data_IF_060745909737
#
_entry.id   IF_060745909737
#
_cell.length_a   1.000
_cell.length_b   1.000
_cell.length_c   1.000
_cell.angle_alpha   90.00
_cell.angle_beta   90.00
_cell.angle_gamma   90.00
#
_symmetry.space_group_name_H-M   'P 1'
#
loop_
_entity.id
_entity.type
_entity.pdbx_description
1 polymer ?
#
# COMPACT_ATOMS: atom_id res chain seq x y z
N UNK A 1 -25.31 -13.92 66.97
CA UNK A 1 -25.15 -12.61 66.24
C UNK A 1 -23.74 -12.61 65.41
N UNK A 2 -21.95 -13.20 66.61
CA UNK A 2 -20.94 -13.15 65.78
C UNK A 2 -20.71 -13.99 64.53
N UNK A 3 -21.61 -15.22 64.52
CA UNK A 3 -21.54 -15.94 63.43
C UNK A 3 -22.13 -15.67 61.96
N UNK A 4 -23.03 -14.78 62.24
CA UNK A 4 -23.91 -14.23 61.17
C UNK A 4 -22.95 -13.20 60.23
N UNK A 5 -22.63 -12.35 61.32
CA UNK A 5 -21.67 -10.80 60.97
C UNK A 5 -20.39 -11.65 59.95
N UNK A 6 -19.76 -12.69 60.70
CA UNK A 6 -18.92 -12.76 60.03
C UNK A 6 -18.91 -13.79 58.69
N UNK A 7 -19.89 -14.64 58.46
CA UNK A 7 -20.80 -14.94 57.06
C UNK A 7 -20.84 -13.60 55.95
N UNK A 8 -21.40 -13.18 56.56
CA UNK A 8 -21.55 -11.25 55.50
C UNK A 8 -20.17 -10.69 54.84
N UNK A 9 -18.98 -10.81 55.73
CA UNK A 9 -17.32 -10.59 55.55
C UNK A 9 -17.15 -11.79 54.55
N UNK A 10 -17.05 -12.92 54.65
CA UNK A 10 -16.71 -13.75 53.91
C UNK A 10 -16.79 -13.64 52.22
N UNK A 11 -18.88 -13.44 52.54
CA UNK A 11 -19.46 -13.03 51.70
C UNK A 11 -18.68 -12.08 50.44
N UNK A 12 -18.50 -10.88 50.90
CA UNK A 12 -18.28 -9.70 50.44
C UNK A 12 -16.70 -9.76 49.95
N UNK A 13 -16.00 -10.67 50.56
CA UNK A 13 -14.21 -11.31 49.74
C UNK A 13 -14.76 -11.76 48.66
N UNK A 14 -15.17 -12.94 48.94
CA UNK A 14 -16.03 -13.87 47.68
C UNK A 14 -16.42 -12.88 46.59
N UNK A 15 -16.84 -11.97 46.74
CA UNK A 15 -17.84 -11.33 45.48
C UNK A 15 -16.51 -10.61 45.10
N UNK A 16 -16.00 -9.55 45.52
CA UNK A 16 -14.81 -8.76 44.99
C UNK A 16 -13.73 -9.59 44.61
N UNK A 17 -13.59 -10.97 45.09
CA UNK A 17 -12.19 -11.55 44.28
C UNK A 17 -12.75 -12.21 42.62
N UNK A 18 -14.31 -12.27 42.90
CA UNK A 18 -14.96 -12.76 41.62
C UNK A 18 -14.93 -11.39 40.59
N UNK A 19 -15.62 -10.91 40.96
CA UNK A 19 -15.44 -9.36 40.32
C UNK A 19 -13.99 -8.77 39.73
N UNK A 20 -13.35 -8.86 40.42
CA UNK A 20 -11.60 -8.85 40.23
C UNK A 20 -11.44 -9.98 39.36
N UNK A 21 -11.72 -11.28 39.61
CA UNK A 21 -10.51 -12.32 38.62
C UNK A 21 -11.93 -11.94 37.05
N UNK A 22 -13.15 -11.52 36.89
CA UNK A 22 -13.94 -11.19 35.77
C UNK A 22 -13.48 -10.34 34.86
N UNK A 23 -13.13 -9.28 35.67
CA UNK A 23 -12.76 -7.67 34.97
C UNK A 23 -11.33 -7.91 34.52
N UNK A 24 -10.38 -8.47 35.45
CA UNK A 24 -8.97 -8.90 35.01
C UNK A 24 -9.27 -9.74 33.60
N UNK A 25 -9.95 -11.12 33.50
CA UNK A 25 -10.36 -11.73 32.35
C UNK A 25 -10.72 -11.61 31.08
N UNK A 26 -11.56 -10.38 31.08
CA UNK A 26 -12.31 -9.72 30.23
C UNK A 26 -11.25 -8.82 30.09
N UNK A 27 -10.55 -7.85 30.59
CA UNK A 27 -9.53 -7.19 30.22
C UNK A 27 -8.10 -7.79 29.84
N UNK A 28 -7.65 -8.83 29.83
CA UNK A 28 -6.87 -9.90 29.26
C UNK A 28 -7.26 -10.17 27.66
N UNK A 29 -8.75 -10.57 27.57
CA UNK A 29 -8.84 -11.38 26.54
C UNK A 29 -9.39 -10.22 25.81
N UNK A 30 -9.98 -8.93 26.12
CA UNK A 30 -10.06 -7.88 25.16
C UNK A 30 -8.64 -7.14 24.12
N UNK A 31 -7.25 -7.39 25.28
CA UNK A 31 -6.32 -6.88 25.00
C UNK A 31 -5.36 -7.96 24.05
N UNK A 32 -5.73 -9.26 24.07
CA UNK A 32 -5.41 -10.06 23.29
C UNK A 32 -5.90 -10.18 22.27
N UNK A 33 -7.25 -9.85 22.36
CA UNK A 33 -8.01 -9.29 20.65
C UNK A 33 -7.17 -8.47 19.96
N UNK A 34 -7.14 -7.43 20.71
CA UNK A 34 -6.83 -5.77 19.94
C UNK A 34 -5.59 -6.05 19.79
N UNK A 35 -4.55 -6.65 20.17
CA UNK A 35 -2.93 -6.66 19.84
C UNK A 35 -3.03 -7.34 18.71
N UNK A 36 -3.70 -8.86 18.68
CA UNK A 36 -3.60 -10.07 17.68
C UNK A 36 -4.18 -9.03 16.17
N UNK A 37 -5.70 -8.66 16.72
CA UNK A 37 -5.66 -7.66 15.23
C UNK A 37 -4.84 -6.87 14.93
N UNK A 38 -4.19 -5.88 15.68
CA UNK A 38 -3.42 -4.54 14.94
C UNK A 38 -2.07 -5.66 14.81
N UNK A 39 -1.70 -6.49 15.02
CA UNK A 39 -0.55 -7.22 14.67
C UNK A 39 -0.44 -7.76 13.25
N UNK A 40 -2.21 -8.33 12.94
CA UNK A 40 -2.55 -8.60 11.99
C UNK A 40 -2.51 -7.94 11.03
N UNK A 41 -2.92 -6.67 11.20
CA UNK A 41 -3.00 -5.50 10.54
C UNK A 41 -1.86 -4.71 10.28
N UNK A 42 -0.76 -4.88 11.00
CA UNK A 42 0.46 -4.41 10.28
C UNK A 42 1.48 -5.35 9.79
N UNK A 43 0.88 -6.74 9.88
CA UNK A 43 1.80 -8.03 8.92
C UNK A 43 0.96 -7.66 7.35
N UNK A 44 -0.46 -7.67 7.39
CA UNK A 44 -0.81 -7.57 5.99
C UNK A 44 -0.69 -6.39 5.09
N UNK A 45 -0.38 -4.95 6.12
CA UNK A 45 0.02 -3.66 5.29
C UNK A 45 1.38 -4.52 4.92
N UNK A 46 2.13 -4.66 5.52
CA UNK A 46 3.72 -5.12 5.34
C UNK A 46 3.74 -6.36 4.08
N UNK A 47 2.69 -7.01 3.83
CA UNK A 47 3.07 -7.80 2.63
C UNK A 47 2.21 -7.43 1.81
N UNK A 48 0.79 -6.42 1.63
CA UNK A 48 0.72 -5.52 0.62
C UNK A 48 1.90 -4.61 0.43
N UNK A 49 2.73 -3.81 0.83
CA UNK A 49 3.12 -3.05 0.63
C UNK A 49 4.60 -3.89 -0.40
N UNK A 50 5.06 -4.67 -0.06
CA UNK A 50 5.99 -6.18 -0.76
C UNK A 50 6.14 -6.22 -1.87
N UNK A 51 4.51 -7.02 -2.07
CA UNK A 51 4.00 -7.41 -3.04
C UNK A 51 3.51 -6.34 -4.03
N UNK A 52 2.86 -4.98 -3.60
CA UNK A 52 3.10 -3.72 -4.60
C UNK A 52 4.35 -3.33 -4.98
N UNK A 53 4.91 -3.36 -4.25
CA UNK A 53 7.00 -2.80 -4.70
C UNK A 53 7.05 -3.94 -5.77
N UNK A 54 7.10 -5.45 -5.69
CA UNK A 54 7.41 -6.39 -6.23
C UNK A 54 7.01 -5.84 -7.87
N UNK A 55 5.42 -6.07 -8.00
CA UNK A 55 4.72 -5.85 -9.26
C UNK A 55 5.58 -4.22 -9.93
N UNK A 56 5.38 -2.71 -9.02
CA UNK A 56 5.98 -2.23 -9.79
C UNK A 56 7.46 -2.38 -10.30
N UNK A 57 8.19 -2.83 -9.71
CA UNK A 57 9.70 -3.21 -9.92
C UNK A 57 9.74 -4.05 -11.23
N UNK A 58 8.59 -4.98 -11.38
CA UNK A 58 8.84 -5.79 -12.66
C UNK A 58 8.62 -4.57 -13.85
N UNK A 59 7.20 -3.68 -13.61
CA UNK A 59 7.08 -2.38 -15.14
C UNK A 59 8.54 -1.82 -15.04
N UNK A 60 8.97 -1.64 -13.54
CA UNK A 60 10.16 -0.37 -13.90
C UNK A 60 11.51 -1.52 -14.25
N UNK A 61 11.60 -2.59 -14.51
CA UNK A 61 12.78 -3.15 -15.48
C UNK A 61 12.47 -2.85 -17.11
N UNK A 62 11.34 -2.92 -17.70
CA UNK A 62 11.21 -2.56 -18.74
C UNK A 62 10.90 -1.28 -19.12
N UNK A 63 10.58 -0.60 -18.22
CA UNK A 63 10.49 1.01 -18.96
C UNK A 63 11.86 1.73 -19.70
N UNK A 64 13.44 1.23 -19.58
CA UNK A 64 14.51 1.77 -20.64
C UNK A 64 13.80 1.14 -21.85
N UNK A 65 13.52 -0.43 -21.51
CA UNK A 65 13.39 -0.81 -23.27
C UNK A 65 11.89 -0.07 -24.03
N UNK A 66 10.70 0.24 -23.16
CA UNK A 66 9.77 0.62 -23.35
C UNK A 66 10.28 2.15 -24.31
N UNK A 67 10.76 2.99 -23.61
CA UNK A 67 11.55 4.01 -24.03
C UNK A 67 11.67 4.35 -25.03
N UNK A 68 12.99 3.24 -25.17
CA UNK A 68 14.10 3.19 -25.90
C UNK A 68 13.06 2.90 -27.47
N UNK A 69 12.20 1.92 -27.67
CA UNK A 69 10.96 1.50 -28.72
C UNK A 69 10.91 2.93 -29.22
N UNK A 70 10.04 3.95 -28.17
CA UNK A 70 9.06 4.47 -28.42
C UNK A 70 9.64 5.99 -28.72
N UNK A 71 11.08 6.50 -28.83
CA UNK A 71 12.21 7.00 -29.38
C UNK A 71 12.03 6.51 -31.10
N UNK A 72 13.07 5.37 -31.01
CA UNK A 72 12.61 4.80 -32.20
C UNK A 72 12.05 4.75 -33.25
N UNK A 73 10.61 4.94 -32.78
CA UNK A 73 9.32 5.10 -33.64
C UNK A 73 8.65 6.31 -33.58
N UNK A 74 9.71 7.64 -33.03
CA UNK A 74 9.33 8.97 -33.58
C UNK A 74 10.19 9.38 -34.59
N UNK A 75 11.30 8.30 -34.52
CA UNK A 75 12.58 9.23 -36.11
C UNK A 75 11.63 8.47 -37.14
N UNK A 76 10.57 7.76 -37.22
CA UNK A 76 9.84 7.53 -38.65
C UNK A 76 10.01 5.96 -39.19
N UNK A 77 9.35 5.43 -40.22
CA UNK A 77 8.95 4.21 -40.56
C UNK A 77 10.45 3.84 -41.37
N UNK A 78 11.43 4.30 -41.40
CA UNK A 78 12.73 3.70 -41.83
C UNK A 78 13.12 2.97 -41.17
N UNK A 79 13.17 2.99 -39.31
CA UNK A 79 13.83 2.75 -38.18
C UNK A 79 12.79 1.96 -37.48
N UNK A 80 11.96 1.62 -37.73
CA UNK A 80 10.52 1.29 -36.95
C UNK A 80 10.25 -0.13 -37.37
N UNK A 81 10.68 -1.13 -36.04
CA UNK A 81 9.91 -2.42 -36.46
C UNK A 81 7.89 -1.93 -36.24
N UNK A 82 7.63 -2.95 -37.08
CA UNK A 82 5.59 -2.75 -36.85
C UNK A 82 5.41 -2.90 -35.76
N UNK A 83 4.68 -1.51 -35.66
CA UNK A 83 3.43 -1.24 -34.03
C UNK A 83 2.15 -2.32 -34.61
N UNK A 84 2.00 -3.38 -33.56
CA UNK A 84 1.31 -4.37 -33.39
C UNK A 84 0.09 -4.15 -32.61
N UNK A 85 -1.00 -4.40 -32.86
CA UNK A 85 -1.87 -4.39 -31.93
C UNK A 85 -1.99 -5.15 -30.71
N UNK A 86 -1.90 -4.57 -29.56
CA UNK A 86 -1.72 -5.41 -28.32
C UNK A 86 -2.75 -5.16 -27.64
N UNK A 87 -2.68 -6.23 -25.92
CA UNK A 87 -3.27 -5.93 -25.18
C UNK A 87 -2.74 -5.67 -23.81
N UNK A 88 -2.83 -4.18 -23.49
CA UNK A 88 -1.94 -4.07 -22.29
C UNK A 88 -1.97 -4.69 -21.00
N UNK A 89 -0.83 -5.41 -20.23
CA UNK A 89 -0.97 -6.01 -18.95
C UNK A 89 -1.60 -5.16 -18.21
N UNK A 90 -2.05 -5.91 -17.24
CA UNK A 90 -2.68 -5.50 -16.01
C UNK A 90 -1.89 -5.67 -15.22
N UNK A 91 -3.01 -4.96 -13.46
CA UNK A 91 -1.81 -4.64 -12.38
C UNK A 91 -2.56 -5.81 -11.23
N UNK A 92 -2.71 -6.58 -11.46
CA UNK A 92 -3.12 -7.96 -10.85
C UNK A 92 -2.95 -7.36 -9.36
N UNK A 93 -1.81 -7.32 -8.59
CA UNK A 93 -1.71 -7.36 -7.30
C UNK A 93 -2.35 -5.74 -6.97
N UNK A 94 -2.28 -4.96 -7.63
CA UNK A 94 -3.02 -3.37 -7.42
C UNK A 94 -4.36 -3.15 -7.13
N UNK A 95 -5.18 -4.37 -8.42
CA UNK A 95 -6.81 -4.43 -9.08
C UNK A 95 -6.95 -5.09 -7.68
N UNK A 96 -6.92 -6.22 -7.24
CA UNK A 96 -6.88 -7.43 -6.15
C UNK A 96 -7.08 -6.38 -4.64
N UNK A 97 -6.36 -5.53 -4.48
CA UNK A 97 -5.37 -4.55 -3.34
C UNK A 97 -6.28 -3.38 -2.82
N UNK A 98 -6.66 -3.06 -3.59
CA UNK A 98 -7.66 -1.55 -4.06
C UNK A 98 -7.86 -0.99 -2.17
N UNK A 99 -8.96 -1.95 -2.05
CA UNK A 99 -9.80 -1.65 -0.77
C UNK A 99 -9.21 -2.06 1.09
N UNK A 100 -7.75 -2.63 0.10
CA UNK A 100 -6.35 -2.99 1.45
C UNK A 100 -5.67 -1.42 1.15
N UNK A 101 -5.64 -0.86 0.49
CA UNK A 101 -4.68 0.71 0.12
C UNK A 101 -4.40 1.25 1.47
N UNK A 102 -5.49 1.31 2.34
CA UNK A 102 -5.61 2.49 3.25
C UNK A 102 -4.77 1.84 4.95
N UNK A 103 -4.31 0.41 4.48
CA UNK A 103 -3.42 -0.08 5.74
C UNK A 103 -1.88 0.25 5.60
N UNK A 104 -1.70 1.10 4.24
CA UNK A 104 -0.39 1.65 3.78
C UNK A 104 -0.02 3.24 4.65
N UNK A 105 -1.25 3.68 5.16
CA UNK A 105 -1.27 4.70 5.41
C UNK A 105 -1.52 5.83 4.49
N UNK A 106 -2.61 7.19 4.57
CA UNK A 106 -3.02 7.99 3.90
C UNK A 106 -1.54 8.72 2.73
N UNK A 107 -0.44 8.62 3.26
CA UNK A 107 0.50 9.11 1.96
C UNK A 107 1.20 8.01 1.36
N UNK A 108 1.22 6.74 1.51
CA UNK A 108 1.44 5.54 0.71
C UNK A 108 0.65 5.46 -0.12
N UNK A 109 -0.66 5.48 0.52
CA UNK A 109 -2.35 4.99 -0.51
C UNK A 109 -2.27 5.74 -1.67
N UNK A 110 -2.08 6.98 -1.05
CA UNK A 110 -2.20 8.42 -2.32
C UNK A 110 -0.79 7.96 -3.07
N UNK A 111 0.07 7.87 -3.28
CA UNK A 111 1.66 7.91 -3.76
C UNK A 111 1.15 6.18 -4.79
N UNK A 112 0.81 5.40 -3.97
CA UNK A 112 0.45 4.34 -4.98
C UNK A 112 -0.69 4.10 -6.18
N UNK A 113 -1.89 4.82 -5.59
CA UNK A 113 -2.99 5.22 -6.40
C UNK A 113 -2.41 6.32 -7.70
N UNK A 114 -1.81 7.21 -7.12
CA UNK A 114 -1.41 7.97 -8.63
C UNK A 114 -0.52 7.75 -9.68
N UNK A 115 0.40 6.28 -8.73
CA UNK A 115 1.58 6.03 -9.83
C UNK A 115 1.13 4.90 -10.76
N UNK A 116 -0.02 3.91 -10.22
CA UNK A 116 -0.71 3.01 -10.50
C UNK A 116 -1.79 4.07 -11.71
N UNK A 117 -2.38 4.88 -11.35
CA UNK A 117 -3.15 5.75 -12.69
C UNK A 117 -2.36 6.46 -14.03
N UNK A 118 -0.87 6.77 -13.31
CA UNK A 118 0.25 7.48 -14.51
C UNK A 118 0.18 6.78 -15.16
N UNK A 119 0.83 4.96 -15.06
CA UNK A 119 0.68 3.81 -15.39
C UNK A 119 -0.55 3.46 -16.61
N UNK A 120 -1.54 3.61 -16.24
CA UNK A 120 -2.57 3.41 -16.78
C UNK A 120 -3.14 4.53 -18.09
N UNK A 121 -2.41 5.43 -17.91
CA UNK A 121 -2.68 6.49 -18.59
C UNK A 121 -1.56 6.01 -20.10
N UNK A 122 -0.40 5.95 -19.55
CA UNK A 122 0.91 5.84 -20.81
C UNK A 122 -0.13 4.44 -21.19
N UNK A 123 -0.08 3.66 -20.70
CA UNK A 123 -1.04 2.28 -21.27
C UNK A 123 -2.11 2.68 -22.14
N UNK A 124 -3.19 3.56 -21.72
CA UNK A 124 -3.97 4.07 -22.89
C UNK A 124 -3.79 4.46 -23.98
N UNK A 125 -2.74 5.73 -23.71
CA UNK A 125 -2.05 6.46 -24.99
C UNK A 125 -1.41 5.46 -26.05
N UNK A 126 -0.31 4.55 -24.96
CA UNK A 126 -0.10 3.60 -26.50
C UNK A 126 -1.28 2.74 -26.92
N UNK A 127 -2.38 2.32 -26.13
CA UNK A 127 -3.41 1.71 -26.92
C UNK A 127 -3.63 2.01 -28.24
N UNK A 128 -3.93 3.69 -27.86
CA UNK A 128 -4.92 4.53 -29.11
C UNK A 128 -3.73 4.42 -30.41
N UNK A 129 -2.38 4.46 -29.92
CA UNK A 129 -1.10 4.38 -30.81
C UNK A 129 -1.35 3.14 -31.69
N UNK A 130 -1.74 2.34 -30.51
CA UNK A 130 -1.34 0.54 -31.62
C UNK A 130 -2.54 0.89 -32.17
N UNK A 131 -4.03 1.01 -31.75
CA UNK A 131 -5.08 0.79 -32.61
C UNK A 131 -5.11 1.56 -33.56
N UNK A 132 -4.81 2.19 -34.26
CA UNK A 132 -4.84 4.01 -35.16
C UNK A 132 -3.83 3.54 -36.20
N UNK A 133 -2.52 3.21 -35.62
CA UNK A 133 -1.33 3.49 -36.51
C UNK A 133 -1.45 4.03 -37.76
N UNK A 134 -2.57 2.91 -38.27
CA UNK A 134 -2.14 2.62 -39.34
C UNK A 134 -3.41 3.97 -40.36
N UNK A 135 -4.10 4.80 -40.36
CA UNK A 135 -5.09 5.63 -40.14
C UNK A 135 -4.77 7.05 -39.67
N UNK A 136 -3.39 7.03 -38.75
CA UNK A 136 -2.95 8.64 -37.82
C UNK A 136 -1.67 9.13 -38.99
N UNK A 137 -1.66 9.93 -38.88
CA UNK A 137 -0.79 11.22 -39.84
C UNK A 137 0.68 10.84 -38.93
N UNK A 138 1.57 11.35 -39.96
CA UNK A 138 2.86 11.13 -39.33
C UNK A 138 3.01 12.21 -37.91
N UNK A 139 2.74 13.25 -37.73
CA UNK A 139 3.05 14.63 -37.60
C UNK A 139 1.95 14.51 -36.18
N UNK A 140 0.55 13.57 -36.20
CA UNK A 140 -0.12 13.05 -34.56
C UNK A 140 0.68 11.64 -34.29
N UNK A 141 0.92 11.00 -35.03
CA UNK A 141 1.78 10.12 -34.50
C UNK A 141 2.80 10.30 -33.83
N UNK A 142 3.53 10.85 -33.92
CA UNK A 142 5.11 11.68 -33.21
C UNK A 142 4.81 12.02 -32.35
N UNK A 143 3.65 13.24 -32.28
CA UNK A 143 3.21 14.05 -31.11
C UNK A 143 2.71 13.29 -29.86
N UNK A 144 1.88 12.18 -30.20
CA UNK A 144 1.74 11.40 -29.37
C UNK A 144 2.97 9.75 -28.55
N UNK A 145 3.64 10.07 -29.20
CA UNK A 145 4.55 9.40 -29.31
C UNK A 145 5.82 9.85 -27.77
N UNK A 146 5.71 11.29 -28.63
CA UNK A 146 6.45 12.51 -27.71
C UNK A 146 5.97 12.80 -26.17
N UNK A 147 4.36 12.76 -26.16
CA UNK A 147 3.57 12.78 -24.60
C UNK A 147 4.22 11.51 -23.96
N UNK A 148 3.97 10.08 -25.28
CA UNK A 148 4.39 8.90 -24.04
C UNK A 148 5.89 9.09 -23.16
N UNK A 149 6.66 9.55 -24.15
CA UNK A 149 8.01 9.79 -23.69
C UNK A 149 8.11 10.61 -22.24
N UNK A 150 7.43 11.84 -22.86
CA UNK A 150 7.56 12.99 -21.45
C UNK A 150 7.03 12.74 -20.43
N UNK A 151 5.16 11.74 -20.49
CA UNK A 151 4.69 11.39 -19.16
C UNK A 151 5.79 9.90 -18.56
N UNK A 152 6.39 9.32 -19.30
CA UNK A 152 7.46 8.10 -19.15
C UNK A 152 8.98 8.86 -18.09
N UNK A 153 9.27 10.04 -18.21
CA UNK A 153 10.42 10.59 -17.73
C UNK A 153 9.55 11.57 -16.75
N UNK A 154 8.13 11.68 -16.22
CA UNK A 154 8.16 12.17 -15.37
C UNK A 154 7.41 10.92 -13.96
N UNK A 155 7.10 10.24 -14.67
CA UNK A 155 6.33 8.78 -13.92
C UNK A 155 7.22 8.05 -13.60
N UNK A 156 8.85 7.41 -14.23
CA UNK A 156 9.75 6.90 -13.58
C UNK A 156 10.37 7.05 -12.78
N UNK A 157 10.89 8.64 -12.26
CA UNK A 157 11.56 8.46 -10.85
C UNK A 157 11.14 8.60 -9.64
N UNK A 158 9.33 8.77 -9.88
CA UNK A 158 8.05 9.28 -8.85
C UNK A 158 7.89 7.39 -8.62
N UNK A 159 7.88 6.36 -10.03
CA UNK A 159 7.72 5.14 -9.26
C UNK A 159 9.08 4.35 -8.68
N UNK A 160 10.02 4.44 -9.32
CA UNK A 160 11.12 3.84 -8.48
C UNK A 160 11.27 4.77 -7.00
N UNK A 161 11.03 6.22 -6.78
CA UNK A 161 10.91 6.49 -5.33
C UNK A 161 9.78 5.91 -4.44
N UNK A 162 8.92 5.22 -5.07
CA UNK A 162 7.75 4.43 -4.29
C UNK A 162 7.64 3.12 -4.06
N UNK A 163 8.71 2.32 -5.13
CA UNK A 163 9.22 1.47 -4.92
C UNK A 163 10.37 1.08 -3.77
N UNK A 164 11.16 2.18 -3.47
CA UNK A 164 12.33 2.34 -2.80
C UNK A 164 10.98 2.73 -1.26
N UNK A 165 10.13 3.46 -1.22
CA UNK A 165 9.47 3.63 0.33
C UNK A 165 8.15 2.57 0.32
N UNK A 166 8.31 1.55 -0.50
CA UNK A 166 7.32 -0.12 0.03
C UNK A 166 8.43 -0.80 0.22
N UNK A 167 9.52 -1.12 -0.05
CA UNK A 167 10.67 -1.39 0.71
C UNK A 167 11.25 -1.45 1.90
N UNK A 168 11.14 -0.23 2.14
CA UNK A 168 11.58 0.59 3.56
C UNK A 168 10.25 0.06 4.87
N UNK A 169 9.18 0.18 3.87
CA UNK A 169 7.82 0.10 4.83
C UNK A 169 8.16 -1.11 5.35
N UNK A 170 8.28 -2.32 4.17
CA UNK A 170 8.14 -4.01 4.56
C UNK A 170 9.61 -4.30 5.59
N UNK A 171 9.98 -3.19 5.87
CA UNK A 171 11.28 -3.34 6.57
C UNK A 171 10.93 -2.84 8.49
N UNK A 172 10.03 -2.18 8.75
CA UNK A 172 9.18 -1.87 9.67
C UNK A 172 9.17 -2.86 10.36
N UNK A 173 9.46 -2.41 12.15
CA UNK A 173 9.07 -3.32 13.33
C UNK A 173 8.01 -3.30 13.57
N UNK A 174 7.26 -4.04 14.54
CA UNK A 174 6.23 -4.25 14.86
C UNK A 174 6.61 -3.49 16.49
N UNK A 175 6.02 -2.51 17.07
CA UNK A 175 6.29 -2.02 18.57
C UNK A 175 4.66 -2.47 19.47
N UNK A 176 4.87 -3.74 19.94
CA UNK A 176 4.02 -4.15 21.06
C UNK A 176 3.64 -2.91 22.35
N UNK A 177 4.96 -2.35 22.51
CA UNK A 177 5.01 -1.35 24.31
C UNK A 177 4.04 0.06 23.70
N UNK A 178 3.77 0.38 22.71
CA UNK A 178 2.65 1.33 22.62
C UNK A 178 1.80 1.01 23.13
N UNK A 179 0.95 -0.38 22.75
CA UNK A 179 -0.23 -0.03 23.48
C UNK A 179 -0.29 -0.11 25.25
N UNK A 180 0.80 -1.21 25.50
CA UNK A 180 1.40 -1.18 27.36
C UNK A 180 0.94 0.44 27.71
N UNK A 181 1.70 1.51 26.81
CA UNK A 181 2.27 3.16 27.51
C UNK A 181 0.42 3.51 27.45
N UNK A 182 -0.22 3.36 25.99
CA UNK A 182 -1.59 4.21 26.26
C UNK A 182 -2.43 3.29 27.72
N UNK A 183 -2.19 2.24 27.76
CA UNK A 183 -2.94 1.77 29.27
C UNK A 183 -2.74 2.11 30.74
N UNK A 184 -0.89 2.11 30.75
CA UNK A 184 -0.52 2.97 31.91
C UNK A 184 -0.52 4.10 32.32
N UNK A 185 -0.71 4.73 30.76
CA UNK A 185 -0.45 6.49 31.23
C UNK A 185 -2.18 6.77 31.10
N UNK A 186 -3.12 6.34 30.84
CA UNK A 186 -4.37 6.55 30.49
C UNK A 186 -4.68 7.85 29.24
N UNK A 187 -3.07 7.89 27.96
CA UNK A 187 -3.16 8.80 27.57
C UNK A 187 -3.10 8.04 26.21
N UNK A 188 -4.81 8.32 25.43
CA UNK A 188 -4.76 8.29 23.95
C UNK A 188 -3.93 9.59 23.52
N UNK A 189 -2.74 9.18 23.32
CA UNK A 189 -1.77 9.71 22.40
C UNK A 189 -1.92 9.88 21.19
N UNK A 190 -2.05 10.76 20.38
CA UNK A 190 -1.80 11.01 18.63
C UNK A 190 -0.97 9.97 18.63
N UNK A 191 -0.88 9.04 17.66
CA UNK A 191 0.27 8.67 16.75
C UNK A 191 0.49 9.34 15.79
N UNK A 192 1.58 10.15 16.42
CA UNK A 192 2.40 11.21 15.44
C UNK A 192 3.10 9.97 14.93
N UNK A 193 3.36 9.60 13.59
CA UNK A 193 4.16 8.99 13.33
C UNK A 193 5.66 9.38 12.47
N UNK A 194 6.43 9.98 13.58
CA UNK A 194 7.69 10.27 13.52
C UNK A 194 7.97 9.38 12.42
N UNK A 195 8.57 9.76 11.26
CA UNK A 195 8.99 9.00 9.94
C UNK A 195 10.44 9.89 10.20
N UNK A 196 11.57 9.12 10.69
CA UNK A 196 12.61 10.14 10.66
C UNK A 196 13.00 10.17 9.41
N UNK A 197 13.59 11.87 8.98
CA UNK A 197 13.91 11.69 7.71
C UNK A 197 14.58 11.85 7.08
#
# INVERSE_FOLDING_TARGET
>A
MFSELKKGEWALEAIGSLLAGVMGGMGAAMLNNFVGEDYRRFRDAAALAGALAGELDAHAKSIREIRSKLLQWSEGPATREPIRKFSPPTDPVFDSSVAKLGLLGPKLAGKVASIYQEMRQIRADLMIIAQEVKEMQSAELSARLGRCVALLNVSEPRALALISDLKIFTGRRYFLWGWVFVLVTGVFGKREIDSPV
#
